data_IF_074786647199
#
_entry.id   IF_074786647199
#
_cell.length_a   1.000
_cell.length_b   1.000
_cell.length_c   1.000
_cell.angle_alpha   90.00
_cell.angle_beta   90.00
_cell.angle_gamma   90.00
#
_symmetry.space_group_name_H-M   'P 1'
#
loop_
_entity.id
_entity.type
_entity.pdbx_description
1 polymer ?
#
# COMPACT_ATOMS: atom_id res chain seq x y z
N UNK A 1 9.85 -7.88 -19.85
CA UNK A 1 9.26 -6.40 -18.76
C UNK A 1 8.00 -6.70 -18.08
N UNK A 2 7.28 -7.56 -19.05
CA UNK A 2 5.54 -7.27 -18.74
C UNK A 2 5.20 -8.71 -18.01
N UNK A 3 6.17 -9.71 -17.77
CA UNK A 3 5.65 -11.30 -17.20
C UNK A 3 6.26 -10.80 -15.78
N UNK A 4 7.17 -10.11 -15.15
CA UNK A 4 7.61 -9.15 -14.01
C UNK A 4 6.00 -8.67 -13.15
N UNK A 5 5.34 -7.59 -13.72
CA UNK A 5 4.34 -6.92 -13.66
C UNK A 5 3.35 -7.97 -13.44
N UNK A 6 2.75 -9.25 -14.54
CA UNK A 6 1.99 -9.44 -14.00
C UNK A 6 2.07 -10.39 -12.66
N UNK A 7 3.02 -11.13 -12.60
CA UNK A 7 3.55 -11.86 -11.15
C UNK A 7 3.41 -10.98 -9.99
N UNK A 8 3.86 -9.70 -10.56
CA UNK A 8 3.49 -8.96 -9.48
C UNK A 8 1.95 -8.51 -8.85
N UNK A 9 1.30 -8.58 -10.08
CA UNK A 9 0.19 -8.42 -9.78
C UNK A 9 -0.59 -9.31 -9.08
N UNK A 10 -0.48 -10.49 -9.74
CA UNK A 10 -1.32 -11.70 -9.78
C UNK A 10 -1.03 -12.49 -8.27
N UNK A 11 0.52 -12.03 -7.88
CA UNK A 11 1.40 -12.91 -7.20
C UNK A 11 1.85 -14.17 -7.72
N UNK A 12 2.57 -14.81 -6.79
CA UNK A 12 3.75 -15.85 -7.66
C UNK A 12 3.58 -16.85 -6.39
N UNK A 13 2.81 -18.24 -6.48
CA UNK A 13 2.37 -19.13 -5.70
C UNK A 13 3.48 -19.93 -5.55
N UNK A 14 4.16 -20.04 -5.61
CA UNK A 14 5.62 -21.01 -5.36
C UNK A 14 6.46 -20.23 -4.57
N UNK A 15 6.25 -19.31 -3.89
CA UNK A 15 6.63 -19.07 -3.00
C UNK A 15 7.03 -19.07 -1.89
N UNK A 16 7.72 -19.29 -0.68
CA UNK A 16 8.04 -19.77 0.31
C UNK A 16 7.21 -18.72 1.64
N UNK A 17 6.58 -19.40 2.58
CA UNK A 17 6.66 -18.34 3.68
C UNK A 17 7.38 -17.23 4.07
N UNK A 18 8.90 -17.51 3.98
CA UNK A 18 9.60 -16.27 4.21
C UNK A 18 10.16 -15.72 3.03
N UNK A 19 10.16 -15.90 1.99
CA UNK A 19 10.30 -15.28 0.96
C UNK A 19 9.11 -14.32 0.37
N UNK A 20 7.53 -14.80 0.82
CA UNK A 20 6.66 -14.07 0.65
C UNK A 20 6.69 -12.95 1.57
N UNK A 21 6.76 -13.34 3.03
CA UNK A 21 7.23 -12.19 3.78
C UNK A 21 8.23 -11.28 3.70
N UNK A 22 9.18 -11.62 3.12
CA UNK A 22 10.42 -10.67 2.60
C UNK A 22 10.11 -9.78 1.67
N UNK A 23 8.96 -10.19 0.38
CA UNK A 23 9.10 -9.89 -0.75
C UNK A 23 7.87 -8.73 -0.41
N UNK A 24 6.70 -8.89 0.42
CA UNK A 24 5.98 -8.18 1.00
C UNK A 24 6.71 -7.36 1.94
N UNK A 25 7.32 -7.43 3.15
CA UNK A 25 7.77 -5.96 3.48
C UNK A 25 8.33 -5.01 2.48
N UNK A 26 9.27 -5.37 1.49
CA UNK A 26 9.80 -4.70 0.34
C UNK A 26 8.82 -3.91 -0.28
N UNK A 27 7.80 -4.51 -0.95
CA UNK A 27 7.08 -4.08 -1.49
C UNK A 27 6.31 -2.57 -0.69
N UNK A 28 6.16 -3.07 0.62
CA UNK A 28 5.23 -2.01 1.43
C UNK A 28 6.20 -0.93 1.64
N UNK A 29 7.50 -0.99 1.98
CA UNK A 29 8.26 0.24 2.19
C UNK A 29 8.14 1.03 1.45
N UNK A 30 8.67 0.19 0.02
CA UNK A 30 8.80 1.06 -1.30
C UNK A 30 7.43 1.89 -1.35
N UNK A 31 6.14 0.88 -1.30
CA UNK A 31 5.07 1.99 -2.04
C UNK A 31 4.67 3.22 -0.44
N UNK A 32 4.93 2.53 0.67
CA UNK A 32 5.15 3.86 1.59
C UNK A 32 6.38 4.74 1.48
N UNK A 33 7.17 4.65 0.78
CA UNK A 33 8.19 5.57 0.37
C UNK A 33 7.43 6.37 -0.44
N UNK A 34 6.84 5.96 -1.70
CA UNK A 34 6.16 6.40 -2.68
C UNK A 34 4.89 7.29 -2.13
N UNK A 35 4.30 6.83 -1.09
CA UNK A 35 3.39 8.34 -1.00
C UNK A 35 3.98 9.19 0.07
N UNK A 36 4.89 8.97 0.98
CA UNK A 36 5.34 9.48 1.57
C UNK A 36 6.39 11.33 0.88
N UNK A 37 7.48 10.76 0.29
CA UNK A 37 7.55 11.66 -0.95
C UNK A 37 7.20 12.83 -1.26
N UNK A 38 5.86 12.49 -2.45
CA UNK A 38 4.61 13.36 -2.76
C UNK A 38 4.32 13.79 -1.87
N UNK A 39 4.08 13.57 -0.46
CA UNK A 39 3.20 14.09 0.48
C UNK A 39 4.07 15.23 1.16
N UNK A 40 5.11 14.81 1.07
CA UNK A 40 6.73 16.16 1.53
C UNK A 40 7.07 17.19 0.88
N UNK A 41 7.36 16.60 -0.33
CA UNK A 41 6.93 17.84 -1.55
C UNK A 41 6.43 18.73 -1.63
N UNK A 42 5.19 18.26 -1.37
CA UNK A 42 3.58 19.30 -1.67
C UNK A 42 3.56 20.09 -0.30
N UNK A 43 3.84 19.02 0.80
CA UNK A 43 3.74 20.17 2.01
C UNK A 43 4.81 21.38 1.80
N UNK A 44 6.08 21.23 1.44
CA UNK A 44 6.98 22.26 1.67
C UNK A 44 6.09 23.42 0.42
N UNK A 45 5.93 22.68 -1.02
CA UNK A 45 5.09 23.38 -1.71
C UNK A 45 3.75 24.33 -1.05
N UNK A 46 3.11 23.81 -0.37
CA UNK A 46 1.99 24.86 0.29
C UNK A 46 2.98 25.56 1.55
N UNK A 47 3.62 25.18 2.58
CA UNK A 47 3.50 26.14 3.62
C UNK A 47 4.55 26.97 3.18
N UNK A 48 5.67 26.98 2.10
CA UNK A 48 6.56 27.72 1.86
C UNK A 48 6.22 29.44 1.06
N UNK A 49 5.19 29.71 -0.21
CA UNK A 49 4.37 30.11 -1.19
C UNK A 49 4.16 31.45 -0.23
N UNK A 50 4.51 32.37 -0.39
CA UNK A 50 3.52 33.87 0.39
C UNK A 50 2.23 34.13 -0.09
N UNK A 51 2.03 33.45 -0.94
CA UNK A 51 0.24 33.55 -1.52
C UNK A 51 -0.77 32.53 -0.97
N UNK A 52 -2.01 32.65 -1.06
CA UNK A 52 -3.00 31.88 -0.70
C UNK A 52 -3.37 30.85 -1.74
N UNK A 53 -2.63 29.90 -1.91
CA UNK A 53 -2.43 28.79 -2.19
C UNK A 53 -3.29 27.61 -1.89
N UNK A 54 -4.02 28.07 -0.98
CA UNK A 54 -5.47 27.23 -0.52
C UNK A 54 -6.51 27.77 -0.98
N UNK A 55 -6.28 27.78 -2.31
CA UNK A 55 -7.73 28.31 -3.02
C UNK A 55 -8.43 26.82 -3.07
N UNK A 56 -10.14 26.87 -2.77
CA UNK A 56 -10.58 25.39 -3.11
C UNK A 56 -10.16 24.41 -4.09
N UNK A 57 -9.61 24.96 -5.30
CA UNK A 57 -9.56 24.44 -6.49
C UNK A 57 -8.02 23.50 -5.78
N UNK A 58 -6.97 23.89 -5.58
CA UNK A 58 -6.09 23.45 -4.90
C UNK A 58 -6.18 22.24 -3.58
N UNK A 59 -7.01 22.48 -3.16
CA UNK A 59 -7.40 21.77 -1.69
C UNK A 59 -8.28 20.53 -2.64
N UNK A 60 -9.30 20.68 -3.77
CA UNK A 60 -9.82 19.43 -4.49
C UNK A 60 -8.67 18.93 -5.21
N UNK A 61 -8.00 19.24 -5.89
CA UNK A 61 -6.67 18.61 -6.91
C UNK A 61 -5.49 17.97 -5.76
N UNK A 62 -5.56 18.69 -4.44
CA UNK A 62 -4.52 17.42 -3.33
C UNK A 62 -5.37 16.55 -3.09
N UNK A 63 -7.16 17.03 -3.28
CA UNK A 63 -7.40 15.37 -2.60
C UNK A 63 -7.40 14.36 -3.71
N UNK A 64 -7.49 14.72 -4.68
CA UNK A 64 -7.61 13.74 -5.81
C UNK A 64 -6.30 13.31 -6.19
N UNK A 65 -5.11 13.95 -6.02
CA UNK A 65 -4.00 13.59 -6.16
C UNK A 65 -3.91 12.47 -4.72
N UNK A 66 -4.37 12.94 -3.62
CA UNK A 66 -4.01 12.34 -2.59
C UNK A 66 -4.64 10.57 -2.44
N UNK A 67 -5.85 10.59 -3.34
CA UNK A 67 -6.49 9.33 -3.51
C UNK A 67 -6.04 8.39 -4.29
N UNK A 68 -5.90 9.05 -5.59
CA UNK A 68 -5.09 8.33 -6.53
C UNK A 68 -4.26 8.02 -6.26
N UNK A 69 -2.74 8.89 -5.79
CA UNK A 69 -1.34 7.86 -5.26
C UNK A 69 -1.82 6.75 -4.19
N UNK A 70 -3.37 6.80 -3.29
CA UNK A 70 -3.61 5.92 -1.93
C UNK A 70 -3.88 4.62 -2.87
N UNK A 71 -4.76 4.93 -4.03
CA UNK A 71 -5.60 3.69 -4.49
C UNK A 71 -4.59 2.88 -5.56
N UNK A 72 -4.04 3.36 -6.18
CA UNK A 72 -2.40 3.12 -6.64
C UNK A 72 -1.52 1.96 -6.03
N UNK A 73 -1.13 2.60 -5.10
CA UNK A 73 -0.37 2.04 -4.02
C UNK A 73 -1.10 0.75 -3.54
N UNK A 74 -2.31 1.17 -3.03
CA UNK A 74 -3.19 -0.41 -2.88
C UNK A 74 -3.56 -1.51 -3.91
N UNK A 75 -3.84 -0.88 -5.28
CA UNK A 75 -3.85 -1.95 -6.06
C UNK A 75 -2.80 -2.18 -6.73
N UNK A 76 -1.79 -1.90 -6.48
CA UNK A 76 -0.49 -2.15 -7.23
C UNK A 76 0.93 -2.99 -6.37
N UNK A 77 0.86 -2.25 -5.15
CA UNK A 77 2.26 -2.65 -4.42
C UNK A 77 1.54 -3.50 -3.06
N UNK A 78 0.32 -2.82 -2.66
CA UNK A 78 -0.43 -3.49 -1.42
C UNK A 78 -1.32 -4.84 -1.45
N UNK A 79 -0.49 -5.97 -2.38
CA UNK A 79 -0.82 -7.16 -2.70
C UNK A 79 -0.09 -8.24 -2.09
N UNK A 80 -0.72 -9.13 -2.02
CA UNK A 80 -0.04 -10.06 -1.63
C UNK A 80 0.68 -10.95 -2.12
N UNK A 81 2.52 -10.85 -2.25
CA UNK A 81 3.22 -11.94 -3.28
C UNK A 81 3.12 -13.18 -3.52
N UNK A 82 2.09 -13.54 -3.00
CA UNK A 82 1.90 -15.15 -3.48
C UNK A 82 0.83 -15.70 -3.94
N UNK A 83 -0.72 -14.34 -3.76
CA UNK A 83 -1.63 -14.80 -4.36
C UNK A 83 -3.08 -13.65 -4.70
N UNK A 84 -2.03 -12.57 -4.82
CA UNK A 84 -2.10 -10.88 -5.55
C UNK A 84 -3.47 -10.63 -4.88
N UNK A 85 -3.67 -10.84 -4.07
CA UNK A 85 -4.92 -10.33 -3.53
C UNK A 85 -4.99 -9.70 -1.83
N UNK A 86 -5.19 -8.24 -1.84
CA UNK A 86 -4.81 -7.29 -1.21
C UNK A 86 -5.69 -7.75 0.03
N UNK A 87 -4.77 -7.76 1.47
CA UNK A 87 -5.04 -7.73 2.56
C UNK A 87 -5.89 -7.36 3.37
N UNK A 88 -7.32 -8.20 3.76
CA UNK A 88 -8.36 -8.13 4.14
C UNK A 88 -8.48 -8.27 5.65
N UNK A 89 -9.57 -8.05 5.98
CA UNK A 89 -9.42 -8.39 8.32
C UNK A 89 -9.54 -10.17 7.62
N UNK A 90 -9.22 -10.44 8.53
CA UNK A 90 -10.10 -12.53 8.79
C UNK A 90 -10.65 -12.43 9.30
N UNK A 91 -11.24 -11.40 9.91
CA UNK A 91 -12.52 -11.43 11.25
C UNK A 91 -13.90 -10.83 10.90
N UNK A 92 -14.86 -11.89 10.53
CA UNK A 92 -16.38 -11.49 10.45
C UNK A 92 -16.63 -10.13 11.28
N UNK A 93 -17.32 -9.17 10.37
CA UNK A 93 -17.92 -7.85 11.02
C UNK A 93 -16.90 -6.93 10.74
N UNK A 94 -15.84 -7.39 10.04
CA UNK A 94 -14.52 -6.09 10.03
C UNK A 94 -14.52 -6.06 8.45
N UNK A 95 -15.04 -5.13 7.46
CA UNK A 95 -15.21 -4.60 6.23
C UNK A 95 -13.31 -3.14 6.57
N UNK A 96 -12.87 -3.96 4.84
CA UNK A 96 -11.69 -2.82 4.77
C UNK A 96 -10.19 -3.57 4.72
N UNK A 97 -9.70 -2.69 4.05
CA UNK A 97 -8.04 -2.85 3.58
C UNK A 97 -7.38 -3.02 4.91
N UNK A 98 -6.71 -3.64 5.78
CA UNK A 98 -5.88 -3.51 6.51
C UNK A 98 -4.65 -3.01 6.43
N UNK A 99 -3.86 -2.19 7.05
CA UNK A 99 -2.70 -1.64 6.84
C UNK A 99 -1.23 -2.44 7.23
N UNK A 100 -1.40 -2.73 8.07
CA UNK A 100 -0.37 -4.22 8.61
C UNK A 100 -0.88 -5.29 9.14
N UNK A 101 -1.20 -6.36 7.83
CA UNK A 101 -1.69 -7.59 7.80
C UNK A 101 -0.55 -8.60 8.17
N UNK A 102 -0.79 -9.36 9.44
CA UNK A 102 -0.01 -10.37 9.80
C UNK A 102 0.04 -11.43 8.55
N UNK A 103 -0.95 -11.76 8.55
CA UNK A 103 -1.14 -13.11 7.60
C UNK A 103 -2.13 -12.57 6.11
N UNK A 104 -2.03 -13.17 5.08
CA UNK A 104 -2.78 -12.74 4.18
C UNK A 104 -4.56 -13.95 4.75
N UNK A 105 -5.33 -13.16 4.28
CA UNK A 105 -6.72 -13.86 4.53
C UNK A 105 -7.34 -14.67 3.94
N UNK A 106 -7.00 -14.98 2.24
CA UNK A 106 -6.68 -15.81 1.60
C UNK A 106 -5.94 -17.09 1.33
N UNK A 107 -4.84 -16.98 1.47
CA UNK A 107 -3.83 -18.18 1.12
C UNK A 107 -3.24 -17.90 2.53
N UNK A 108 -2.98 -17.67 3.53
CA UNK A 108 -2.78 -17.93 5.06
C UNK A 108 -1.12 -17.08 5.02
N UNK A 109 -0.58 -17.05 3.83
CA UNK A 109 1.42 -16.90 3.87
C UNK A 109 1.33 -15.36 5.08
N UNK A 110 2.21 -15.40 5.55
CA UNK A 110 2.70 -14.41 6.42
C UNK A 110 3.29 -13.06 5.79
N UNK A 111 2.80 -11.94 6.27
CA UNK A 111 3.19 -10.76 5.57
C UNK A 111 3.82 -9.61 5.78
N UNK A 112 3.87 -9.35 7.64
CA UNK A 112 3.78 -8.45 8.76
C UNK A 112 3.85 -9.04 9.93
N UNK A 113 4.18 -10.71 9.96
CA UNK A 113 3.47 -11.30 11.80
C UNK A 113 4.32 -10.05 12.75
N UNK A 114 5.70 -9.96 12.75
CA UNK A 114 6.29 -8.79 13.99
C UNK A 114 5.92 -8.06 14.34
N UNK A 115 4.77 -7.45 13.55
CA UNK A 115 3.91 -6.00 13.60
C UNK A 115 3.13 -5.42 14.99
N UNK A 116 3.63 -4.85 15.69
CA UNK A 116 2.71 -4.67 17.13
C UNK A 116 1.03 -4.14 16.52
N UNK A 117 0.77 -3.50 15.69
CA UNK A 117 -0.43 -3.20 15.20
C UNK A 117 -1.05 -3.77 13.79
N UNK A 118 -0.66 -5.13 14.10
CA UNK A 118 -1.34 -6.29 13.08
C UNK A 118 -2.37 -6.60 13.42
N UNK A 119 -3.47 -7.16 12.78
CA UNK A 119 -4.77 -7.44 13.09
C UNK A 119 -4.56 -9.25 12.97
N UNK A 120 -5.02 -10.25 13.58
CA UNK A 120 -4.90 -11.92 13.36
C UNK A 120 -6.11 -12.29 12.76
#
# INVERSE_FOLDING_TARGET
MIRRIVLWIKGNPSLNADEAREEFRKRHKHGVFFFLIPMILFSVFVIFPKGNLLSEETLVSLAFTAFFVLFFYTMLYYRCPRCGTTPTSSKPGTTGVLLFPKKCSRCGAPLLPNHRWGQD
#
